data_IF_366909530301
#
_entry.id   IF_366909530301
#
_cell.length_a   1.000
_cell.length_b   1.000
_cell.length_c   1.000
_cell.angle_alpha   90.00
_cell.angle_beta   90.00
_cell.angle_gamma   90.00
#
_symmetry.space_group_name_H-M   'P 1'
#
loop_
_entity.id
_entity.type
_entity.pdbx_description
1 polymer ?
#
# COMPACT_ATOMS: atom_id res chain seq x y z
N UNK A 1 -17.03 2.69 -5.40
CA UNK A 1 -15.56 2.40 -5.13
C UNK A 1 -15.09 0.92 -4.10
N UNK A 2 -15.74 0.96 -2.84
CA UNK A 2 -15.62 0.10 -1.72
C UNK A 2 -16.28 -1.44 -2.80
N UNK A 3 -17.66 -1.48 -3.00
CA UNK A 3 -18.50 -2.41 -4.10
C UNK A 3 -17.63 -2.95 -5.11
N UNK A 4 -17.35 -1.82 -6.04
CA UNK A 4 -16.38 -1.91 -7.11
C UNK A 4 -15.49 -3.32 -6.62
N UNK A 5 -14.12 -2.41 -6.09
CA UNK A 5 -13.17 -3.12 -5.51
C UNK A 5 -13.85 -4.64 -4.80
N UNK A 6 -14.77 -4.96 -3.77
CA UNK A 6 -15.06 -6.36 -3.31
C UNK A 6 -15.33 -7.29 -4.81
N UNK A 7 -15.86 -6.40 -5.68
CA UNK A 7 -16.16 -7.54 -7.30
C UNK A 7 -15.17 -7.88 -8.18
N UNK A 8 -13.39 -7.09 -7.81
CA UNK A 8 -12.86 -7.16 -8.68
C UNK A 8 -12.22 -8.58 -8.38
N UNK A 9 -11.33 -9.50 -9.84
CA UNK A 9 -10.87 -10.73 -9.25
C UNK A 9 -9.94 -10.80 -8.44
N UNK A 10 -9.27 -9.51 -8.12
CA UNK A 10 -8.55 -9.52 -7.25
C UNK A 10 -8.72 -9.53 -5.66
N UNK A 11 -9.49 -8.73 -5.26
CA UNK A 11 -10.28 -8.84 -4.43
C UNK A 11 -10.37 -10.63 -3.74
N UNK A 12 -11.21 -11.57 -4.63
CA UNK A 12 -11.39 -12.91 -4.93
C UNK A 12 -10.60 -13.43 -4.60
N UNK A 13 -9.57 -13.03 -5.69
CA UNK A 13 -8.10 -14.05 -5.09
C UNK A 13 -7.60 -13.60 -3.89
N UNK A 14 -7.31 -12.54 -3.46
CA UNK A 14 -6.57 -12.56 -2.14
C UNK A 14 -7.64 -13.15 -1.00
N UNK A 15 -9.01 -12.60 -1.11
CA UNK A 15 -9.68 -13.79 -0.09
C UNK A 15 -9.25 -15.45 -0.65
N UNK A 16 -9.29 -15.86 -1.23
CA UNK A 16 -8.91 -17.26 -1.64
C UNK A 16 -7.65 -17.56 -1.33
N UNK A 17 -6.62 -16.40 -0.96
CA UNK A 17 -5.84 -16.78 -0.71
C UNK A 17 -5.17 -16.06 0.71
N UNK A 18 -6.23 -15.81 1.31
CA UNK A 18 -5.53 -15.08 3.15
C UNK A 18 -4.89 -15.25 3.75
N UNK A 19 -4.63 -16.59 3.53
CA UNK A 19 -3.79 -17.61 4.49
C UNK A 19 -2.00 -17.53 4.21
N UNK A 20 -2.15 -17.03 3.00
CA UNK A 20 -0.66 -16.41 2.18
C UNK A 20 -0.40 -15.54 2.22
N UNK A 21 -1.63 -14.11 2.19
CA UNK A 21 -1.50 -13.27 2.57
C UNK A 21 -1.18 -12.58 3.88
N UNK A 22 -1.65 -12.96 4.64
CA UNK A 22 -1.64 -13.20 6.08
C UNK A 22 -0.24 -13.30 6.65
N UNK A 23 0.44 -14.54 6.22
CA UNK A 23 1.35 -15.02 6.24
C UNK A 23 2.72 -13.76 5.74
N UNK A 24 2.59 -13.78 4.22
CA UNK A 24 3.31 -12.30 3.91
C UNK A 24 3.14 -11.16 4.83
N UNK A 25 1.94 -10.27 5.00
CA UNK A 25 1.36 -9.76 5.93
C UNK A 25 2.02 -10.15 7.49
N UNK A 26 2.22 -10.65 7.74
CA UNK A 26 2.91 -11.00 9.42
C UNK A 26 4.61 -11.14 9.17
N UNK A 27 5.26 -11.86 8.38
CA UNK A 27 6.52 -11.96 7.83
C UNK A 27 7.12 -10.53 7.47
N UNK A 28 6.19 -9.66 6.65
CA UNK A 28 6.34 -7.88 6.57
C UNK A 28 6.22 -7.67 7.77
N UNK A 29 5.32 -7.94 8.48
CA UNK A 29 4.92 -7.10 10.11
C UNK A 29 6.30 -7.27 10.84
N UNK A 30 7.27 -8.46 11.00
CA UNK A 30 8.14 -8.78 11.60
C UNK A 30 8.99 -7.72 11.20
N UNK A 31 9.23 -7.65 10.41
CA UNK A 31 10.54 -6.82 9.31
C UNK A 31 10.60 -5.73 9.47
N UNK A 32 9.16 -4.57 9.52
CA UNK A 32 9.24 -3.24 9.96
C UNK A 32 8.35 -3.12 11.09
N UNK A 33 7.49 -3.85 11.72
CA UNK A 33 7.28 -3.02 13.28
C UNK A 33 8.33 -3.36 14.34
N UNK A 34 9.21 -4.12 13.68
CA UNK A 34 10.79 -3.29 14.77
C UNK A 34 11.37 -1.81 14.49
N UNK A 35 10.94 -1.72 13.22
CA UNK A 35 11.05 0.24 12.75
C UNK A 35 9.96 1.09 13.04
N UNK A 36 9.09 0.72 13.19
CA UNK A 36 7.98 1.29 13.63
C UNK A 36 7.51 1.71 14.88
N UNK A 37 8.01 0.78 15.42
CA UNK A 37 7.21 0.59 16.97
C UNK A 37 8.05 1.13 18.23
N UNK A 38 9.41 1.38 17.55
CA UNK A 38 10.61 2.06 19.08
C UNK A 38 9.91 3.12 19.32
N UNK A 39 9.86 3.40 20.65
CA UNK A 39 9.07 4.46 21.70
C UNK A 39 9.44 5.72 20.11
N UNK A 40 8.40 6.25 19.68
CA UNK A 40 8.53 7.42 18.84
C UNK A 40 7.48 8.31 18.76
N UNK A 41 7.29 9.38 18.61
CA UNK A 41 6.36 10.85 18.88
C UNK A 41 5.43 10.54 17.29
N UNK A 42 4.25 11.51 17.27
CA UNK A 42 3.48 10.85 16.48
C UNK A 42 4.58 11.63 14.84
N UNK A 43 5.16 12.56 15.12
CA UNK A 43 5.74 13.00 13.60
C UNK A 43 6.82 11.67 13.37
N UNK A 44 6.92 11.17 14.33
CA UNK A 44 8.50 9.64 13.85
C UNK A 44 7.46 8.81 13.07
N UNK A 45 6.52 8.30 13.57
CA UNK A 45 5.47 7.64 13.51
C UNK A 45 5.24 8.06 12.08
N UNK A 46 4.40 8.69 11.73
CA UNK A 46 3.78 9.39 10.55
C UNK A 46 5.42 9.20 9.05
N UNK A 47 6.13 10.14 10.16
CA UNK A 47 7.35 9.75 9.13
C UNK A 47 8.06 8.49 8.22
N UNK A 48 7.96 8.11 9.79
CA UNK A 48 8.57 6.55 9.61
C UNK A 48 7.51 5.36 8.20
N UNK A 49 5.87 5.96 8.83
CA UNK A 49 5.46 5.34 7.94
C UNK A 49 5.09 5.59 6.24
N UNK A 50 5.54 6.97 6.24
CA UNK A 50 5.67 7.62 4.46
C UNK A 50 6.81 6.86 3.86
N UNK A 51 7.72 6.95 4.89
CA UNK A 51 9.40 6.49 3.70
C UNK A 51 8.94 5.17 3.51
N UNK A 52 8.61 3.97 4.72
CA UNK A 52 8.26 2.77 4.16
C UNK A 52 7.30 2.36 2.91
N UNK A 53 6.20 3.53 2.79
CA UNK A 53 5.61 3.01 2.16
C UNK A 53 6.39 3.74 0.54
N UNK A 54 6.84 4.86 0.75
CA UNK A 54 7.30 5.14 -0.67
C UNK A 54 8.61 4.41 -0.99
N UNK A 55 9.65 3.94 -0.25
CA UNK A 55 10.47 2.50 -0.69
C UNK A 55 9.23 1.44 -1.16
N UNK A 56 8.39 0.95 -1.13
CA UNK A 56 7.80 -0.11 -1.85
C UNK A 56 6.95 0.30 -2.66
N UNK A 57 6.69 2.01 -2.88
CA UNK A 57 6.33 2.11 -4.22
C UNK A 57 7.11 2.53 -5.24
N UNK A 58 8.49 2.81 -4.51
CA UNK A 58 9.79 2.78 -5.25
C UNK A 58 9.67 1.18 -6.08
N UNK A 59 9.97 0.37 -5.12
CA UNK A 59 10.25 -1.00 -5.65
C UNK A 59 9.02 -1.82 -6.44
N UNK A 60 8.23 -1.59 -6.62
CA UNK A 60 6.69 -1.03 -7.31
C UNK A 60 7.27 -0.71 -8.67
N UNK A 61 7.54 0.56 -9.15
CA UNK A 61 7.56 1.09 -10.55
C UNK A 61 8.30 0.81 -11.41
N UNK A 62 9.67 0.03 -10.49
CA UNK A 62 11.03 -0.37 -11.00
C UNK A 62 10.46 -2.06 -11.71
N UNK A 63 9.91 -3.01 -10.48
CA UNK A 63 9.40 -3.76 -11.22
C UNK A 63 8.41 -4.03 -12.12
N UNK A 64 7.27 -3.21 -12.28
CA UNK A 64 6.18 -2.60 -12.82
C UNK A 64 6.77 -1.99 -14.43
N UNK A 65 7.86 -1.82 -14.24
CA UNK A 65 8.14 -0.81 -15.62
C UNK A 65 9.56 -1.13 -16.31
N UNK A 66 9.99 -2.57 -16.34
CA UNK A 66 11.43 -3.64 -16.31
C UNK A 66 12.08 -2.30 -17.26
N UNK A 67 11.74 -1.85 -18.38
CA UNK A 67 12.37 -1.44 -19.15
C UNK A 67 12.52 0.02 -19.69
N UNK A 68 12.45 1.06 -18.55
CA UNK A 68 12.35 2.10 -18.14
C UNK A 68 14.34 2.13 -17.19
N UNK A 69 15.14 2.70 -17.83
CA UNK A 69 16.50 2.65 -16.97
C UNK A 69 16.93 3.55 -16.24
N UNK A 70 16.02 4.64 -16.11
CA UNK A 70 16.22 6.43 -15.33
C UNK A 70 15.87 6.42 -14.43
N UNK A 71 15.07 5.38 -13.07
CA UNK A 71 14.55 5.36 -12.24
C UNK A 71 15.40 6.08 -11.10
N UNK A 72 16.25 5.65 -10.94
CA UNK A 72 17.04 6.61 -9.98
C UNK A 72 17.01 8.39 -10.70
N UNK A 73 17.54 8.30 -11.61
CA UNK A 73 17.94 9.70 -11.87
C UNK A 73 16.61 10.71 -12.59
N UNK A 74 15.17 9.51 -12.56
CA UNK A 74 14.12 11.00 -12.43
C UNK A 74 13.71 11.58 -11.53
N UNK A 75 14.39 11.24 -10.41
CA UNK A 75 13.46 12.32 -9.15
C UNK A 75 12.02 12.83 -8.97
N UNK A 76 11.31 11.33 -8.97
CA UNK A 76 10.21 11.97 -8.64
C UNK A 76 9.76 12.35 -7.53
N UNK A 77 8.77 12.96 -7.51
CA UNK A 77 8.05 13.48 -6.63
C UNK A 77 7.38 12.47 -5.90
N UNK A 78 6.52 12.32 -4.84
CA UNK A 78 6.20 11.19 -4.37
C UNK A 78 4.72 11.24 -4.80
N UNK A 79 4.49 12.33 -4.89
CA UNK A 79 2.88 12.75 -5.91
C UNK A 79 2.78 12.19 -6.80
N UNK A 80 4.22 12.35 -8.19
CA UNK A 80 4.36 11.97 -9.07
C UNK A 80 4.28 10.22 -9.28
N UNK A 81 4.93 9.58 -8.15
CA UNK A 81 4.98 8.66 -8.26
C UNK A 81 3.76 7.58 -7.74
N UNK A 82 2.75 8.07 -6.95
CA UNK A 82 1.68 7.91 -6.75
C UNK A 82 0.35 8.11 -7.49
N UNK A 83 1.09 8.80 -8.87
CA UNK A 83 -0.16 9.10 -9.89
C UNK A 83 0.23 7.43 -10.93
N UNK A 84 1.63 7.56 -10.51
CA UNK A 84 2.52 6.21 -11.84
C UNK A 84 1.45 4.75 -11.31
N UNK A 85 1.09 4.98 -10.28
CA UNK A 85 0.82 3.79 -9.30
C UNK A 85 -0.71 3.69 -9.22
N UNK A 86 -1.72 4.45 -9.55
CA UNK A 86 -3.08 4.68 -9.55
C UNK A 86 -3.66 4.17 -10.92
N UNK A 87 -3.12 2.77 -11.17
CA UNK A 87 -4.16 2.18 -12.15
C UNK A 87 -5.18 1.15 -11.91
N UNK A 88 -6.41 1.06 -12.34
CA UNK A 88 -7.57 0.84 -11.87
C UNK A 88 -7.58 -0.67 -12.19
N UNK A 89 -6.70 -0.91 -12.89
CA UNK A 89 -6.13 -2.62 -12.48
C UNK A 89 -5.95 -3.00 -11.62
N UNK A 90 -5.27 -2.35 -11.22
CA UNK A 90 -4.58 -2.66 -9.58
C UNK A 90 -5.36 -2.35 -8.51
N UNK A 91 -4.80 -2.75 -7.29
CA UNK A 91 -4.79 -2.87 -5.57
C UNK A 91 -4.47 -1.23 -5.28
N UNK A 92 -4.01 -0.78 -6.21
CA UNK A 92 -3.39 0.36 -6.01
C UNK A 92 -4.34 1.28 -6.19
N UNK A 93 -4.85 1.50 -6.94
CA UNK A 93 -6.35 2.60 -7.02
C UNK A 93 -7.44 2.40 -6.24
N UNK A 94 -7.38 1.43 -4.81
CA UNK A 94 -8.75 1.44 -3.94
C UNK A 94 -7.69 1.74 -2.95
N UNK A 95 -5.88 1.62 -2.45
CA UNK A 95 -5.11 2.35 -1.41
C UNK A 95 -4.95 4.03 -1.74
N UNK A 96 -4.94 4.01 -3.43
CA UNK A 96 -4.56 5.70 -3.76
C UNK A 96 -4.97 6.96 -2.38
N UNK A 97 -6.41 6.81 -1.84
CA UNK A 97 -6.53 7.75 -1.20
C UNK A 97 -6.25 7.87 0.26
N UNK A 98 -5.94 6.71 0.59
CA UNK A 98 -5.57 6.47 2.00
C UNK A 98 -4.24 6.72 2.07
N UNK A 99 -3.59 6.59 0.73
CA UNK A 99 -1.71 6.71 0.42
C UNK A 99 -1.84 8.32 0.35
N UNK A 100 -2.52 9.07 -0.39
CA UNK A 100 -2.95 10.14 -0.34
C UNK A 100 -2.79 11.23 0.96
N UNK A 101 -4.01 10.65 1.53
CA UNK A 101 -4.27 11.22 2.90
C UNK A 101 -2.88 11.36 4.14
N UNK A 102 -2.28 10.23 3.77
CA UNK A 102 -1.14 9.87 4.71
C UNK A 102 -0.23 10.59 4.56
N UNK A 103 0.07 10.91 3.08
CA UNK A 103 1.24 11.85 2.78
C UNK A 103 0.95 13.64 3.15
N UNK A 104 -0.70 13.66 2.85
CA UNK A 104 -1.38 15.08 3.65
C UNK A 104 -1.10 15.34 4.74
N UNK A 105 -1.32 14.38 5.86
CA UNK A 105 -0.91 14.33 7.24
C UNK A 105 1.12 14.79 7.60
N UNK A 106 1.22 14.28 6.91
CA UNK A 106 3.16 14.06 6.95
C UNK A 106 3.49 16.05 6.23
N UNK A 107 2.85 16.54 5.61
CA UNK A 107 2.86 17.75 5.22
C UNK A 107 2.17 18.60 6.58
N UNK A 108 1.32 18.35 6.98
CA UNK A 108 0.87 19.13 8.32
C UNK A 108 2.23 18.97 9.01
N UNK A 109 2.74 18.12 9.15
CA UNK A 109 3.44 17.99 10.69
C UNK A 109 4.94 18.61 10.13
N UNK A 110 5.63 18.64 8.83
CA UNK A 110 6.40 19.40 7.91
C UNK A 110 5.96 21.32 8.21
N UNK A 111 4.80 21.47 8.32
CA UNK A 111 4.32 22.95 8.49
C UNK A 111 4.01 23.33 10.15
N UNK A 112 3.58 22.25 10.63
CA UNK A 112 3.47 22.90 12.02
C UNK A 112 3.86 22.04 12.84
N UNK A 113 5.04 22.86 13.88
CA UNK A 113 5.95 22.09 14.99
C UNK A 113 5.03 21.63 15.98
N UNK A 114 3.88 22.00 16.64
CA UNK A 114 3.64 21.41 17.33
C UNK A 114 2.06 20.86 16.69
N UNK A 115 1.76 19.86 15.81
CA UNK A 115 0.84 20.10 15.41
C UNK A 115 0.10 18.92 16.58
N UNK A 116 -1.06 18.56 16.36
CA UNK A 116 -1.55 17.30 17.40
C UNK A 116 -2.72 16.87 16.24
N UNK A 117 -3.00 15.02 15.77
CA UNK A 117 -3.35 14.34 14.98
C UNK A 117 -4.61 14.90 15.44
N UNK A 118 -5.91 14.45 14.79
CA UNK A 118 -7.20 14.76 14.91
C UNK A 118 -7.60 13.57 14.19
N UNK A 119 -8.95 12.84 14.33
CA UNK A 119 -9.22 11.87 13.50
C UNK A 119 -9.55 12.18 12.09
N UNK A 120 -9.98 13.58 11.81
CA UNK A 120 -10.37 13.91 10.48
C UNK A 120 -8.80 13.74 9.47
N UNK A 121 -8.18 13.48 10.35
CA UNK A 121 -6.33 13.48 9.97
C UNK A 121 -6.23 11.94 9.04
N UNK A 122 -6.91 11.14 9.71
CA UNK A 122 -6.98 9.53 9.45
C UNK A 122 -8.28 8.85 8.66
N UNK A 123 -9.25 9.85 8.83
CA UNK A 123 -10.75 9.18 7.76
C UNK A 123 -10.71 8.42 6.65
N UNK A 124 -9.73 8.81 5.90
CA UNK A 124 -10.19 8.11 4.31
C UNK A 124 -8.87 7.35 4.49
N UNK A 125 -8.38 7.05 5.66
CA UNK A 125 -7.77 5.70 5.83
C UNK A 125 -7.99 4.86 6.85
N UNK A 126 -9.23 4.84 7.76
CA UNK A 126 -10.19 4.85 8.32
C UNK A 126 -11.16 3.69 7.14
N UNK A 127 -11.80 4.46 6.18
CA UNK A 127 -12.41 4.34 5.21
C UNK A 127 -11.93 3.38 4.72
N UNK A 128 -10.60 3.44 3.89
CA UNK A 128 -10.00 2.37 3.35
C UNK A 128 -9.52 0.94 3.56
N UNK A 129 -9.38 1.06 5.59
CA UNK A 129 -9.27 -0.60 5.74
C UNK A 129 -10.65 -1.09 6.92
N UNK A 130 -11.91 -0.38 6.79
CA UNK A 130 -12.91 -0.89 7.26
C UNK A 130 -13.45 -1.61 6.42
N UNK A 131 -13.63 -1.65 4.95
CA UNK A 131 -13.35 -2.43 3.84
C UNK A 131 -13.31 -4.13 4.42
N UNK A 132 -11.90 -4.20 4.61
CA UNK A 132 -10.64 -5.23 5.29
C UNK A 132 -11.45 -5.73 6.92
N UNK A 133 -11.34 -4.71 7.53
CA UNK A 133 -11.92 -5.72 8.75
C UNK A 133 -12.83 -5.84 8.95
N UNK A 134 -14.18 -5.11 8.39
CA UNK A 134 -15.16 -5.81 8.35
C UNK A 134 -15.60 -6.98 7.58
N UNK A 135 -14.59 -7.72 6.73
CA UNK A 135 -14.19 -8.54 5.94
C UNK A 135 -13.65 -9.90 6.96
N UNK A 136 -12.94 -9.68 7.31
CA UNK A 136 -12.40 -10.44 8.56
C UNK A 136 -12.94 -10.75 9.90
N UNK A 137 -14.01 -9.82 10.05
CA UNK A 137 -14.65 -9.70 11.08
C UNK A 137 -14.15 -8.80 12.90
N UNK A 138 -12.86 -8.38 12.47
CA UNK A 138 -11.83 -7.48 13.45
C UNK A 138 -12.49 -6.53 14.28
N UNK A 139 -11.91 -5.86 15.08
CA UNK A 139 -12.12 -3.92 15.15
C UNK A 139 -10.80 -3.52 14.81
N UNK A 140 -11.20 -2.44 14.02
CA UNK A 140 -10.33 -1.63 13.26
C UNK A 140 -9.82 -0.95 14.37
N UNK A 141 -8.34 -0.53 14.57
CA UNK A 141 -7.51 0.12 15.62
C UNK A 141 -7.71 1.86 15.16
N UNK A 142 -7.35 2.85 16.37
CA UNK A 142 -7.71 3.66 15.76
C UNK A 142 -6.34 4.95 16.04
N UNK A 143 -6.42 5.82 15.62
CA UNK A 143 -4.83 7.07 16.30
C UNK A 143 -3.89 6.22 15.02
N UNK A 144 -2.37 6.84 15.75
CA UNK A 144 -1.44 6.35 15.25
C UNK A 144 -1.05 4.76 14.90
N UNK A 145 -1.59 3.99 15.47
CA UNK A 145 -1.86 2.35 14.94
C UNK A 145 -2.72 2.20 13.75
N UNK A 146 -3.61 2.47 13.98
CA UNK A 146 -4.07 2.81 12.00
C UNK A 146 -3.61 3.09 11.21
N UNK A 147 -2.49 4.08 11.21
CA UNK A 147 -2.10 4.66 10.65
C UNK A 147 -0.64 3.56 9.90
N UNK A 148 0.07 2.69 11.06
CA UNK A 148 0.91 1.95 10.84
C UNK A 148 0.35 0.87 10.73
N UNK A 149 -1.20 0.72 10.80
CA UNK A 149 -1.74 -0.98 9.82
C UNK A 149 -1.81 -0.42 8.21
N UNK A 150 -2.45 0.71 8.41
CA UNK A 150 -3.08 0.56 7.12
C UNK A 150 -1.45 0.77 6.01
N UNK A 151 -0.36 1.24 6.62
CA UNK A 151 0.98 1.03 5.79
C UNK A 151 1.54 -0.31 5.60
N UNK A 152 1.39 -1.12 6.87
CA UNK A 152 1.97 -2.21 6.82
C UNK A 152 1.01 -3.16 5.76
N UNK A 153 -0.12 -2.61 5.73
CA UNK A 153 -1.30 -3.63 4.77
C UNK A 153 -1.31 -3.44 2.88
N UNK A 154 -0.79 -1.77 2.91
CA UNK A 154 -0.24 -1.35 1.61
C UNK A 154 0.88 -1.93 0.92
N UNK A 155 1.95 -1.82 2.43
CA UNK A 155 3.04 -2.25 1.75
C UNK A 155 2.89 -3.96 1.67
N UNK A 156 2.48 -4.33 2.08
CA UNK A 156 2.18 -6.11 1.74
C UNK A 156 1.84 -6.55 0.42
N UNK A 157 1.18 -5.94 0.34
CA UNK A 157 -0.30 -5.42 -0.55
C UNK A 157 0.73 -5.28 -2.04
N UNK A 158 2.03 -4.12 -2.25
CA UNK A 158 2.35 -4.14 -3.21
C UNK A 158 3.45 -4.69 -3.10
N UNK A 159 4.30 -5.75 -2.04
CA UNK A 159 5.48 -6.67 -1.97
C UNK A 159 5.00 -7.88 -2.73
N UNK A 160 3.46 -8.14 -2.04
CA UNK A 160 3.11 -9.35 -3.25
C UNK A 160 2.79 -8.64 -4.65
N UNK A 161 2.37 -7.95 -4.88
CA UNK A 161 2.87 -7.72 -6.31
C UNK A 161 3.75 -7.26 -7.32
N UNK A 162 4.81 -7.14 -6.32
CA UNK A 162 6.09 -7.05 -6.69
C UNK A 162 6.43 -8.64 -7.38
N UNK A 163 6.17 -9.82 -6.05
CA UNK A 163 6.62 -11.07 -6.05
C UNK A 163 5.74 -11.50 -7.48
N UNK A 164 4.75 -11.27 -7.34
CA UNK A 164 3.84 -11.74 -8.66
C UNK A 164 4.64 -11.21 -9.75
N UNK A 165 4.87 -10.38 -9.99
CA UNK A 165 5.67 -9.92 -11.49
C UNK A 165 6.66 -10.57 -11.62
N UNK A 166 7.52 -10.34 -10.58
CA UNK A 166 8.85 -11.46 -10.76
C UNK A 166 8.83 -12.63 -11.14
N UNK A 167 8.01 -12.99 -10.37
CA UNK A 167 7.68 -14.66 -10.86
C UNK A 167 7.08 -14.89 -11.98
N UNK A 168 6.07 -14.08 -12.55
CA UNK A 168 5.34 -14.35 -13.85
C UNK A 168 5.21 -13.75 -14.73
N UNK A 169 6.39 -12.33 -14.92
CA UNK A 169 6.17 -11.64 -15.84
C UNK A 169 7.31 -10.87 -15.68
N UNK A 170 8.61 -11.31 -15.45
CA UNK A 170 10.25 -10.50 -15.09
C UNK A 170 10.27 -9.77 -16.23
N UNK A 171 10.09 -9.95 -17.96
CA UNK A 171 10.41 -8.83 -18.81
C UNK A 171 9.37 -7.85 -19.48
N UNK A 172 7.98 -8.58 -19.31
CA UNK A 172 7.11 -7.53 -19.40
C UNK A 172 6.33 -6.85 -18.02
N UNK A 173 6.74 -6.84 -16.97
CA UNK A 173 6.40 -5.70 -15.67
C UNK A 173 4.90 -6.36 -15.48
N UNK A 174 4.02 -5.25 -15.23
CA UNK A 174 2.96 -5.13 -15.12
C UNK A 174 1.61 -5.48 -16.01
N UNK A 175 2.70 -5.27 -17.41
CA UNK A 175 1.56 -5.61 -18.67
C UNK A 175 1.45 -6.66 -18.64
N UNK A 176 2.31 -7.96 -18.64
CA UNK A 176 2.16 -9.39 -18.77
C UNK A 176 1.94 -10.01 -17.76
N UNK A 177 2.03 -9.17 -16.12
CA UNK A 177 1.52 -9.91 -15.12
C UNK A 177 -0.65 -9.64 -15.01
N UNK A 178 -0.59 -8.68 -15.39
CA UNK A 178 -2.08 -8.63 -15.54
C UNK A 178 -2.66 -9.74 -16.84
N UNK A 179 -2.20 -9.61 -18.12
CA UNK A 179 -2.61 -10.66 -19.09
C UNK A 179 -2.49 -11.94 -18.08
N UNK A 180 -1.45 -12.15 -17.27
CA UNK A 180 -1.24 -13.08 -16.89
C UNK A 180 -2.65 -13.81 -15.54
N UNK A 181 -2.65 -12.61 -14.75
CA UNK A 181 -4.12 -12.73 -14.16
C UNK A 181 -5.18 -13.10 -14.35
N UNK A 182 -5.19 -12.25 -15.56
CA UNK A 182 -6.59 -12.62 -16.96
C UNK A 182 -6.64 -13.97 -16.73
N UNK A 183 -5.89 -14.60 -18.16
CA UNK A 183 -5.99 -15.59 -18.07
C UNK A 183 -5.69 -16.86 -16.83
N UNK A 184 -5.46 -16.71 -15.34
CA UNK A 184 -5.71 -17.73 -14.86
C UNK A 184 -6.78 -17.53 -13.90
N UNK A 185 -8.03 -16.73 -14.21
CA UNK A 185 -9.30 -16.68 -14.11
C UNK A 185 -9.90 -16.84 -14.86
N UNK A 186 -10.08 -17.73 -15.96
CA UNK A 186 -10.60 -18.37 -16.96
C UNK A 186 -10.52 -20.38 -16.98
N UNK A 187 -9.86 -20.69 -15.71
CA UNK A 187 -9.61 -21.66 -15.56
C UNK A 187 -10.21 -21.96 -14.25
#
# INVERSE_FOLDING_TARGET
>A
MEEDFKKTKYFKYLLSNLEEFERNFDEFNNQISEFLTAQSDDLAIVLKCHLTLEYYIDLYLQTAYPTVSTWETARLTFNQKLELINNPKTPMRFYYKGIKSLNSLRNKFSHKLNYKVKPSDYEEISRTMAVWYKAMGETQPVGMKLIERFTTWVCASINSYINGIKKQSKELGLSGYLQWLEKMQET
#
